data_IF_943104557624
#
_entry.id   IF_943104557624
#
_cell.length_a   1.000
_cell.length_b   1.000
_cell.length_c   1.000
_cell.angle_alpha   90.00
_cell.angle_beta   90.00
_cell.angle_gamma   90.00
#
_symmetry.space_group_name_H-M   'P 1'
#
loop_
_entity.id
_entity.type
_entity.pdbx_description
1 polymer ?
#
# COMPACT_ATOMS: atom_id res chain seq x y z
N UNK A 1 9.41 6.31 -5.17
CA UNK A 1 9.88 6.77 -5.94
C UNK A 1 10.46 5.66 -6.83
N UNK A 2 10.93 5.52 -8.13
CA UNK A 2 11.39 5.04 -9.20
C UNK A 2 12.50 5.96 -9.32
N UNK A 3 13.70 5.60 -10.38
CA UNK A 3 14.36 6.68 -10.60
C UNK A 3 13.86 7.41 -11.45
N UNK A 4 13.21 7.65 -12.21
CA UNK A 4 12.43 8.59 -12.91
C UNK A 4 11.31 9.61 -12.02
N UNK A 5 10.91 9.10 -10.90
CA UNK A 5 9.54 9.56 -9.87
C UNK A 5 8.08 8.93 -10.54
N UNK A 6 7.90 8.36 -11.42
CA UNK A 6 6.71 8.19 -12.51
C UNK A 6 5.92 7.67 -11.55
N UNK A 7 4.61 8.01 -12.33
CA UNK A 7 3.21 8.23 -11.78
C UNK A 7 2.84 7.00 -11.12
N UNK A 8 2.49 6.87 -9.54
CA UNK A 8 2.19 5.46 -8.91
C UNK A 8 3.21 5.34 -8.84
N UNK A 9 4.43 5.77 -8.50
CA UNK A 9 5.81 5.59 -7.62
C UNK A 9 5.84 6.47 -6.17
N UNK A 10 5.19 7.46 -6.20
CA UNK A 10 5.48 8.81 -4.99
C UNK A 10 4.74 8.19 -3.91
N UNK A 11 5.51 8.61 -2.89
CA UNK A 11 5.12 8.58 -1.50
C UNK A 11 5.26 9.43 -0.69
N UNK A 12 4.55 10.93 -0.43
CA UNK A 12 5.08 12.16 0.00
C UNK A 12 5.16 11.77 1.50
N UNK A 13 5.75 12.49 2.26
CA UNK A 13 5.57 12.64 3.60
C UNK A 13 5.80 14.01 4.46
N UNK A 14 4.91 14.64 5.34
CA UNK A 14 5.32 16.02 5.82
C UNK A 14 5.64 15.45 7.60
N UNK A 15 7.39 15.65 7.57
CA UNK A 15 7.54 15.27 8.99
C UNK A 15 7.22 16.47 9.92
N UNK A 16 5.74 16.15 10.81
CA UNK A 16 5.38 16.92 11.76
C UNK A 16 5.95 17.41 13.41
N UNK A 17 6.70 16.46 13.58
CA UNK A 17 7.60 16.06 14.75
C UNK A 17 7.64 17.55 15.47
N UNK A 18 8.13 18.47 15.01
CA UNK A 18 8.56 19.87 15.85
C UNK A 18 6.85 20.71 16.16
N UNK A 19 5.86 20.76 15.34
CA UNK A 19 4.53 20.96 15.51
C UNK A 19 4.21 20.35 17.51
N UNK A 20 4.81 19.06 17.60
CA UNK A 20 4.23 18.38 18.95
C UNK A 20 2.66 17.70 18.85
N UNK A 21 2.23 18.17 17.46
CA UNK A 21 1.16 17.36 17.46
C UNK A 21 1.01 16.05 17.12
N UNK A 22 0.17 14.73 17.50
CA UNK A 22 -0.18 13.84 17.50
C UNK A 22 -1.52 13.16 16.94
N UNK A 23 -1.62 12.85 15.42
CA UNK A 23 -2.57 12.45 14.92
C UNK A 23 -3.26 11.01 15.62
N UNK A 24 -4.81 11.40 15.77
CA UNK A 24 -5.60 10.30 16.29
C UNK A 24 -5.86 9.73 14.71
N UNK A 25 -6.05 8.14 15.00
CA UNK A 25 -6.37 7.30 14.32
C UNK A 25 -7.63 7.23 14.15
N UNK A 26 -8.47 6.77 13.22
CA UNK A 26 -9.99 6.99 13.16
C UNK A 26 -10.39 6.71 11.72
N UNK A 27 -11.80 6.82 11.53
CA UNK A 27 -12.53 6.61 10.20
C UNK A 27 -12.39 7.77 9.40
N UNK A 28 -12.36 7.83 8.42
CA UNK A 28 -12.31 9.67 7.26
C UNK A 28 -11.32 9.24 7.00
N UNK A 29 -9.69 8.60 7.07
CA UNK A 29 -8.73 8.35 6.82
C UNK A 29 -8.10 7.04 5.97
N UNK A 30 -6.86 7.14 5.64
CA UNK A 30 -6.23 6.24 4.50
C UNK A 30 -5.57 5.45 5.92
N UNK A 31 -6.04 4.11 5.73
CA UNK A 31 -5.45 3.26 7.10
C UNK A 31 -4.27 2.41 6.70
N UNK A 32 -3.96 2.11 5.56
CA UNK A 32 -3.37 1.29 5.02
C UNK A 32 -2.67 1.85 3.94
N UNK A 33 -0.90 1.95 3.35
CA UNK A 33 -0.62 2.12 2.35
C UNK A 33 0.15 1.17 1.24
N UNK A 34 -0.48 0.57 0.48
CA UNK A 34 0.40 -0.77 -0.31
C UNK A 34 0.51 -0.74 -1.36
N UNK A 35 2.51 -1.18 -1.50
CA UNK A 35 3.32 -1.48 -2.14
C UNK A 35 3.43 -2.61 -2.84
N UNK A 36 3.75 -2.63 -3.92
CA UNK A 36 3.66 -3.55 -5.06
C UNK A 36 5.27 -3.90 -5.15
N UNK A 37 5.75 -5.27 -4.80
CA UNK A 37 6.92 -6.31 -5.03
C UNK A 37 6.48 -7.52 -5.83
N UNK A 38 7.90 -7.75 -6.32
CA UNK A 38 7.72 -9.13 -6.71
C UNK A 38 7.09 -10.31 -5.94
N UNK A 39 6.51 -11.23 -6.40
CA UNK A 39 5.77 -12.32 -5.54
C UNK A 39 6.89 -13.06 -4.63
N UNK A 40 7.94 -13.45 -5.42
CA UNK A 40 9.39 -14.09 -5.42
C UNK A 40 10.09 -13.19 -4.24
N UNK A 41 9.38 -11.92 -3.90
CA UNK A 41 10.55 -10.87 -3.10
C UNK A 41 9.51 -10.99 -1.74
N UNK A 42 8.82 -11.60 -1.29
CA UNK A 42 8.26 -11.44 -0.20
C UNK A 42 9.17 -12.04 1.27
N UNK A 43 9.61 -13.08 0.75
CA UNK A 43 10.18 -13.93 1.90
C UNK A 43 11.96 -12.87 1.92
N UNK A 44 12.31 -12.40 1.39
CA UNK A 44 13.33 -11.18 1.46
C UNK A 44 12.68 -10.05 2.33
N UNK A 45 11.88 -9.67 2.23
CA UNK A 45 11.23 -8.86 2.72
C UNK A 45 10.89 -8.76 4.07
N UNK A 46 10.18 -9.81 4.26
CA UNK A 46 10.17 -10.24 5.80
C UNK A 46 11.38 -10.59 6.50
N UNK A 47 12.60 -10.95 5.85
CA UNK A 47 13.93 -10.86 7.04
C UNK A 47 13.94 -9.51 7.03
N UNK A 48 14.24 -8.84 5.66
CA UNK A 48 14.53 -7.70 5.75
C UNK A 48 14.34 -6.85 6.88
N UNK A 49 12.58 -6.21 7.05
CA UNK A 49 12.17 -5.82 7.92
C UNK A 49 12.46 -6.38 9.30
N UNK A 50 11.79 -7.71 9.79
CA UNK A 50 12.50 -8.22 11.20
C UNK A 50 13.98 -7.85 11.14
N UNK A 51 15.09 -7.72 10.66
CA UNK A 51 16.33 -7.26 10.65
C UNK A 51 16.58 -5.66 11.08
N UNK A 52 15.27 -4.70 10.57
CA UNK A 52 15.38 -3.42 10.77
C UNK A 52 14.17 -3.62 11.96
N UNK A 53 13.78 -4.47 12.87
CA UNK A 53 12.94 -4.20 13.98
C UNK A 53 11.52 -4.36 13.73
N UNK A 54 11.19 -4.28 12.59
CA UNK A 54 9.75 -4.49 12.21
C UNK A 54 9.18 -5.81 12.41
N UNK A 55 7.81 -6.23 13.06
CA UNK A 55 6.97 -7.09 12.85
C UNK A 55 6.79 -7.52 11.67
N UNK A 56 6.89 -7.87 10.67
CA UNK A 56 5.89 -8.38 9.57
C UNK A 56 4.78 -9.05 9.38
N UNK A 57 3.82 -9.04 9.59
CA UNK A 57 3.12 -10.04 9.18
C UNK A 57 2.39 -10.45 8.07
N UNK A 58 2.86 -11.86 7.78
CA UNK A 58 1.80 -12.56 6.42
C UNK A 58 0.64 -12.86 6.03
N UNK A 59 0.41 -12.25 5.21
CA UNK A 59 -1.79 -12.19 5.10
C UNK A 59 -1.72 -12.05 4.01
N UNK A 60 -3.10 -12.93 3.78
CA UNK A 60 -3.63 -13.09 2.13
C UNK A 60 -4.88 -11.99 2.29
N UNK A 61 -5.08 -11.39 0.94
CA UNK A 61 -6.29 -10.39 0.72
C UNK A 61 -6.74 -10.46 -0.91
N UNK A 62 -8.04 -10.52 -0.87
CA UNK A 62 -8.30 -10.81 -2.32
C UNK A 62 -7.18 -12.08 -3.67
N UNK A 63 -7.03 -12.89 -2.68
CA UNK A 63 -5.86 -13.87 -3.30
C UNK A 63 -4.17 -13.56 -3.31
N UNK A 64 -4.48 -12.34 -3.24
CA UNK A 64 -3.08 -11.80 -3.19
C UNK A 64 -2.01 -11.95 -1.39
N UNK A 65 -0.80 -12.98 -1.72
CA UNK A 65 0.03 -12.44 -0.44
C UNK A 65 0.72 -11.00 -0.15
N UNK A 66 1.01 -11.13 0.94
CA UNK A 66 0.96 -10.01 1.51
C UNK A 66 1.76 -9.57 3.15
N UNK A 67 2.54 -8.79 3.20
CA UNK A 67 3.46 -8.47 4.32
C UNK A 67 2.87 -7.28 5.31
N UNK A 68 1.96 -7.28 6.00
CA UNK A 68 1.27 -6.43 7.01
C UNK A 68 2.52 -5.72 7.62
N UNK A 69 2.73 -4.53 8.33
CA UNK A 69 3.70 -3.79 9.45
C UNK A 69 3.31 -2.20 9.84
N UNK A 70 3.35 -2.00 10.95
CA UNK A 70 3.01 -0.57 11.68
C UNK A 70 4.42 -0.13 11.23
N UNK A 71 4.27 1.16 10.52
CA UNK A 71 5.15 2.30 10.99
C UNK A 71 5.06 3.35 11.80
N UNK A 72 5.72 3.91 12.48
CA UNK A 72 6.20 5.10 13.54
C UNK A 72 5.26 6.01 13.52
N UNK A 73 5.23 6.21 12.04
CA UNK A 73 4.58 7.38 11.65
C UNK A 73 3.02 7.59 12.26
N UNK A 74 2.76 5.69 12.11
CA UNK A 74 1.30 6.02 12.23
C UNK A 74 0.26 5.84 11.02
N UNK A 75 1.01 5.30 10.11
CA UNK A 75 0.21 4.72 8.73
C UNK A 75 0.51 3.33 8.82
N UNK A 76 -0.18 2.08 8.53
CA UNK A 76 0.54 0.55 8.10
C UNK A 76 1.02 0.71 7.06
N UNK A 77 2.16 0.34 6.61
CA UNK A 77 2.35 -0.11 5.31
C UNK A 77 1.92 -2.36 5.03
N UNK A 78 1.88 -2.04 3.67
CA UNK A 78 1.48 -3.56 2.94
C UNK A 78 2.43 -3.51 1.62
N UNK A 79 3.27 -4.58 1.68
CA UNK A 79 3.78 -5.21 0.30
C UNK A 79 3.04 -6.54 0.36
N UNK A 80 2.16 -6.20 -1.37
CA UNK A 80 1.82 -7.09 -2.19
C UNK A 80 2.78 -7.31 -3.24
N UNK A 81 2.47 -9.00 -3.20
CA UNK A 81 2.96 -9.50 -3.94
C UNK A 81 2.03 -9.81 -5.43
N UNK A 82 2.95 -9.23 -6.66
CA UNK A 82 2.53 -8.88 -7.73
C UNK A 82 3.16 -9.72 -8.85
N UNK A 83 3.08 -10.46 -9.64
CA UNK A 83 3.45 -11.27 -10.54
C UNK A 83 3.80 -10.50 -11.90
N UNK A 84 2.94 -9.34 -12.29
CA UNK A 84 2.80 -8.54 -13.61
C UNK A 84 2.61 -7.45 -13.38
N UNK A 85 3.55 -7.04 -12.56
CA UNK A 85 3.96 -5.22 -11.93
C UNK A 85 5.25 -5.22 -13.12
N UNK A 86 5.50 -4.71 -14.47
CA UNK A 86 6.96 -4.36 -14.86
C UNK A 86 7.23 -2.65 -14.65
N UNK A 87 6.53 -1.74 -13.82
CA UNK A 87 7.32 -0.73 -13.57
C UNK A 87 8.31 -1.26 -12.69
N UNK A 88 9.44 -0.18 -12.89
CA UNK A 88 11.01 -0.01 -12.65
C UNK A 88 11.11 0.50 -11.27
N UNK A 89 11.98 -0.37 -10.33
CA UNK A 89 11.67 0.25 -8.76
C UNK A 89 13.17 0.61 -9.20
N UNK A 90 13.21 1.51 -7.87
CA UNK A 90 14.76 2.30 -7.67
C UNK A 90 16.04 1.86 -7.79
N UNK A 91 16.98 1.80 -9.04
CA UNK A 91 18.24 0.76 -9.21
C UNK A 91 18.83 1.23 -8.36
N UNK A 92 19.25 2.23 -7.37
CA UNK A 92 20.44 2.87 -7.42
C UNK A 92 20.25 2.08 -5.50
N UNK A 93 19.72 1.94 -5.28
CA UNK A 93 19.21 2.11 -3.72
C UNK A 93 19.89 0.33 -2.95
N UNK A 94 20.07 0.36 -1.90
CA UNK A 94 20.74 -1.06 -1.32
C UNK A 94 19.58 -1.96 -1.62
N UNK A 95 18.16 -2.32 -1.64
CA UNK A 95 17.75 -3.37 -2.19
C UNK A 95 18.08 -3.65 -3.65
N UNK A 96 18.01 -5.10 -3.82
CA UNK A 96 18.86 -5.68 -5.12
C UNK A 96 17.16 -5.67 -5.95
N UNK A 97 17.44 -4.62 -7.04
CA UNK A 97 16.23 -4.30 -8.38
C UNK A 97 15.27 -5.72 -8.47
N UNK A 98 15.67 -6.88 -8.25
CA UNK A 98 14.61 -8.04 -8.28
C UNK A 98 13.90 -8.16 -7.43
N UNK A 99 14.18 -6.95 -5.81
CA UNK A 99 13.77 -7.36 -4.33
C UNK A 99 12.39 -5.75 -4.82
N UNK A 100 13.21 -5.24 -5.58
CA UNK A 100 12.70 -3.75 -5.21
C UNK A 100 11.05 -3.28 -5.45
N UNK A 101 10.48 -2.47 -4.76
CA UNK A 101 9.35 -1.98 -4.88
C UNK A 101 8.96 -1.19 -6.06
N UNK A 102 8.20 -1.76 -6.78
CA UNK A 102 7.92 -0.93 -8.18
C UNK A 102 6.85 0.18 -8.35
N UNK A 103 6.11 0.07 -7.27
CA UNK A 103 4.88 1.07 -6.78
C UNK A 103 3.64 1.73 -5.90
N UNK A 104 2.93 1.90 -5.82
CA UNK A 104 1.43 1.70 -5.43
C UNK A 104 0.66 1.00 -5.54
N UNK A 105 0.49 -0.09 -5.16
CA UNK A 105 -0.92 -1.11 -5.34
C UNK A 105 -1.94 -0.51 -5.23
N UNK A 106 -2.08 0.17 -3.80
CA UNK A 106 -3.35 0.72 -3.66
C UNK A 106 -3.24 1.59 -2.60
N UNK A 107 -4.43 1.96 -1.91
CA UNK A 107 -4.47 2.56 -0.40
C UNK A 107 -5.85 1.88 0.06
N UNK A 108 -6.11 1.53 1.24
CA UNK A 108 -7.20 1.22 2.09
C UNK A 108 -7.55 2.70 2.90
N UNK A 109 -8.81 2.98 2.75
CA UNK A 109 -9.46 4.05 3.20
C UNK A 109 -10.19 3.18 4.46
N UNK A 110 -10.37 3.61 5.67
CA UNK A 110 -11.57 3.36 6.30
C UNK A 110 -12.11 4.57 6.43
N UNK A 111 -14.01 3.85 6.23
CA UNK A 111 -15.00 4.27 6.26
C UNK A 111 -16.12 3.90 7.59
N UNK A 112 -16.73 5.12 7.69
CA UNK A 112 -18.00 4.93 8.32
C UNK A 112 -18.89 4.49 7.82
N UNK A 113 -19.37 4.55 6.75
CA UNK A 113 -20.67 4.12 5.90
C UNK A 113 -19.85 3.61 4.66
N UNK A 114 -19.80 2.46 4.43
CA UNK A 114 -19.67 1.50 3.62
C UNK A 114 -20.75 1.98 1.65
N UNK A 115 -22.12 2.39 2.14
CA UNK A 115 -22.78 2.43 0.95
C UNK A 115 -22.91 4.11 0.72
N UNK A 116 -22.99 4.63 1.14
CA UNK A 116 -22.30 6.36 0.68
C UNK A 116 -21.15 6.26 0.45
N UNK A 117 -19.81 5.65 0.72
CA UNK A 117 -18.95 5.88 0.41
C UNK A 117 -18.04 4.87 -1.13
N UNK A 118 -19.45 3.67 -1.25
CA UNK A 118 -19.13 2.96 -2.68
C UNK A 118 -20.19 4.06 -3.45
N UNK A 119 -21.19 3.82 -3.04
CA UNK A 119 -21.71 5.38 -4.20
C UNK A 119 -21.00 6.54 -4.79
N UNK A 120 -19.97 6.97 -3.76
CA UNK A 120 -18.90 8.48 -4.06
C UNK A 120 -18.25 7.61 -5.02
N UNK A 121 -17.57 6.49 -5.01
CA UNK A 121 -16.63 5.97 -5.73
C UNK A 121 -17.09 5.57 -7.14
N UNK A 122 -18.50 5.06 -6.91
CA UNK A 122 -19.39 4.66 -8.72
C UNK A 122 -19.46 6.00 -8.88
N UNK A 123 -20.11 6.75 -8.91
CA UNK A 123 -20.79 8.11 -9.11
C UNK A 123 -19.42 9.60 -9.05
N UNK A 124 -18.49 9.61 -8.45
CA UNK A 124 -17.85 10.39 -7.91
C UNK A 124 -16.45 10.54 -8.85
N UNK A 125 -15.92 9.00 -8.84
CA UNK A 125 -14.90 8.54 -9.55
C UNK A 125 -14.34 8.17 -10.15
N UNK A 126 -15.80 7.68 -10.72
CA UNK A 126 -15.84 6.41 -11.79
C UNK A 126 -15.19 4.75 -11.56
N UNK A 127 -15.02 5.00 -10.13
CA UNK A 127 -14.56 3.70 -9.45
C UNK A 127 -15.54 2.31 -9.42
N UNK A 128 -14.62 1.33 -10.28
CA UNK A 128 -15.51 -0.41 -10.26
C UNK A 128 -15.36 -1.12 -9.33
N UNK A 129 -16.65 -1.52 -8.47
CA UNK A 129 -16.33 -2.51 -7.47
C UNK A 129 -15.26 -3.85 -8.44
N UNK A 130 -14.69 -4.33 -7.97
CA UNK A 130 -13.95 -5.33 -8.48
C UNK A 130 -14.31 -6.24 -7.50
N UNK A 131 -14.27 -6.66 -6.10
CA UNK A 131 -14.35 -7.66 -5.16
C UNK A 131 -14.63 -6.90 -3.83
N UNK A 132 -14.56 -7.89 -2.30
CA UNK A 132 -15.06 -7.81 -1.53
C UNK A 132 -14.38 -9.23 -0.83
N UNK A 133 -13.62 -9.21 0.42
CA UNK A 133 -12.85 -9.90 1.24
C UNK A 133 -13.23 -9.50 2.57
N UNK A 134 -13.96 -10.37 3.41
CA UNK A 134 -14.20 -9.75 4.51
C UNK A 134 -14.69 -8.44 4.67
N UNK A 135 -13.48 -7.90 5.82
CA UNK A 135 -14.37 -6.01 6.37
C UNK A 135 -14.00 -5.52 5.10
N UNK A 136 -13.56 -5.70 3.63
CA UNK A 136 -12.93 -5.24 2.53
C UNK A 136 -13.45 -4.96 1.41
N UNK A 137 -13.74 -3.86 0.97
CA UNK A 137 -13.81 -3.94 -0.77
C UNK A 137 -13.10 -3.07 -1.20
N UNK A 138 -13.06 -3.95 -2.29
CA UNK A 138 -12.09 -3.34 -3.50
C UNK A 138 -12.53 -2.66 -4.72
N UNK A 139 -12.29 -1.57 -5.24
CA UNK A 139 -12.25 -0.89 -6.45
C UNK A 139 -11.26 -0.68 -7.25
N UNK A 140 -11.63 -0.62 -8.81
CA UNK A 140 -10.48 -0.38 -9.59
C UNK A 140 -10.77 1.09 -10.07
N UNK A 141 -10.01 1.46 -10.53
CA UNK A 141 -9.85 3.50 -11.16
C UNK A 141 -8.99 3.24 -12.39
N UNK A 142 -9.99 3.76 -13.61
CA UNK A 142 -9.17 3.98 -14.73
C UNK A 142 -8.49 1.95 -15.36
N UNK A 143 -7.84 2.10 -15.79
CA UNK A 143 -6.74 1.25 -16.41
C UNK A 143 -6.38 0.01 -15.25
N UNK A 144 -6.19 0.55 -13.58
CA UNK A 144 -6.48 -0.17 -12.49
C UNK A 144 -5.36 -0.94 -12.37
N UNK A 145 -3.88 -0.75 -11.94
CA UNK A 145 -3.25 -1.83 -11.75
C UNK A 145 -2.75 -1.50 -10.51
#
# INVERSE_FOLDING_TARGET
GNDMGEESTLVTCFPMRQSGRKAKRGTGQVKTLALSVPVSSLGFWATHLTNNGFKPELLERFGEQLLHFAHPCGIEYELVGIADDDRKPYSNGVIPEGFGIRGTHGITVSVRDMENSAEFMHYGWSGKLANTDGAFTRFHVGKGG
#
